data_IF_901195645100
#
_entry.id   IF_901195645100
#
_cell.length_a   1.000
_cell.length_b   1.000
_cell.length_c   1.000
_cell.angle_alpha   90.00
_cell.angle_beta   90.00
_cell.angle_gamma   90.00
#
_symmetry.space_group_name_H-M   'P 1'
#
loop_
_entity.id
_entity.type
_entity.pdbx_description
1 polymer ?
#
# COMPACT_ATOMS: atom_id res chain seq x y z
N UNK A 1 -1.95 8.01 -64.15
CA UNK A 1 -0.78 7.51 -63.25
C UNK A 1 -1.64 7.28 -62.08
N UNK A 2 -1.83 5.89 -61.65
CA UNK A 2 -0.43 5.35 -60.90
C UNK A 2 -1.05 5.25 -59.45
N UNK A 3 -1.63 4.48 -58.92
CA UNK A 3 -0.70 3.49 -57.79
C UNK A 3 -1.27 3.84 -56.71
N UNK A 4 -1.60 3.29 -55.57
CA UNK A 4 -1.88 2.01 -55.07
C UNK A 4 -2.29 1.95 -53.62
N UNK A 5 -3.27 1.19 -53.14
CA UNK A 5 -3.74 0.09 -51.81
C UNK A 5 -3.38 0.90 -50.88
N UNK A 6 -3.97 0.71 -49.08
CA UNK A 6 -4.41 -0.39 -49.02
C UNK A 6 -5.66 -0.50 -47.64
N UNK A 7 -6.10 -1.34 -46.89
CA UNK A 7 -7.07 -1.44 -46.51
C UNK A 7 -7.61 -1.48 -45.27
N UNK A 8 -8.87 -0.89 -45.49
CA UNK A 8 -9.69 -1.47 -44.56
C UNK A 8 -9.29 -2.22 -43.08
N UNK A 9 -9.23 -2.01 -41.71
CA UNK A 9 -9.37 -3.35 -40.71
C UNK A 9 -10.22 -2.54 -39.64
N UNK A 10 -10.58 -3.44 -38.80
CA UNK A 10 -11.54 -3.13 -37.57
C UNK A 10 -10.15 -3.67 -36.43
N UNK A 11 -11.30 -3.30 -35.10
CA UNK A 11 -10.70 -3.00 -33.80
C UNK A 11 -9.86 -1.77 -33.30
N UNK A 12 -10.62 -1.05 -32.64
CA UNK A 12 -10.70 -0.73 -31.48
C UNK A 12 -10.89 -1.26 -30.56
N UNK A 13 -10.21 -2.19 -30.26
CA UNK A 13 -10.21 -3.29 -28.70
C UNK A 13 -9.01 -2.60 -27.63
N UNK A 14 -9.71 -1.11 -27.15
CA UNK A 14 -8.43 -0.63 -26.08
C UNK A 14 -9.36 -0.95 -24.78
N UNK A 15 -9.35 -2.49 -24.26
CA UNK A 15 -9.97 -2.53 -22.85
C UNK A 15 -9.30 -1.46 -22.03
N UNK A 16 -10.28 -0.82 -21.72
CA UNK A 16 -9.26 -0.19 -20.03
C UNK A 16 -9.58 -1.15 -19.19
N UNK A 17 -8.13 -1.59 -19.10
CA UNK A 17 -8.32 -2.44 -17.51
C UNK A 17 -9.13 -2.58 -16.84
N UNK A 18 -10.04 -3.40 -16.47
CA UNK A 18 -10.68 -3.36 -15.16
C UNK A 18 -9.66 -3.69 -14.52
N UNK A 19 -9.31 -2.69 -13.37
CA UNK A 19 -8.17 -2.55 -12.19
C UNK A 19 -8.78 -3.56 -11.16
N UNK A 20 -7.85 -4.57 -11.22
CA UNK A 20 -8.14 -5.28 -10.24
C UNK A 20 -8.03 -5.09 -8.65
N UNK A 21 -9.41 -4.95 -7.97
CA UNK A 21 -9.03 -4.55 -6.75
C UNK A 21 -8.38 -5.50 -6.09
N UNK A 22 -7.19 -4.89 -5.21
CA UNK A 22 -6.06 -5.76 -4.84
C UNK A 22 -6.94 -5.73 -3.68
N UNK A 23 -6.50 -6.80 -2.77
CA UNK A 23 -6.97 -7.45 -1.25
C UNK A 23 -6.27 -6.49 -0.87
N UNK A 24 -6.33 -6.02 0.72
CA UNK A 24 -5.68 -5.16 1.26
C UNK A 24 -5.75 -5.95 2.37
N UNK A 25 -5.04 -5.78 3.58
CA UNK A 25 -4.93 -6.64 4.74
C UNK A 25 -4.30 -6.44 5.43
N UNK A 26 -4.93 -6.15 7.46
CA UNK A 26 -3.52 -6.06 7.80
C UNK A 26 -2.52 -7.32 8.75
N UNK A 27 -1.25 -6.65 9.05
CA UNK A 27 -0.78 -7.35 9.42
C UNK A 27 -0.56 -8.10 11.34
N UNK A 28 -0.39 -9.32 11.71
CA UNK A 28 -0.63 -9.50 13.06
C UNK A 28 0.20 -9.77 13.86
N UNK A 29 1.10 -9.68 15.11
CA UNK A 29 1.69 -10.46 15.34
C UNK A 29 1.65 -11.37 16.35
N UNK A 30 2.42 -12.57 17.04
CA UNK A 30 2.21 -13.68 17.54
C UNK A 30 1.46 -13.41 18.85
N UNK A 31 1.84 -12.31 19.45
CA UNK A 31 0.77 -12.36 20.46
C UNK A 31 -0.74 -11.46 20.27
N UNK A 32 -1.09 -11.74 19.08
CA UNK A 32 -2.31 -11.37 18.27
C UNK A 32 -2.11 -9.60 18.38
N UNK A 33 -1.75 -8.82 18.61
CA UNK A 33 -1.49 -7.39 18.98
C UNK A 33 -1.37 -7.25 17.28
N UNK A 34 -2.60 -6.23 16.31
CA UNK A 34 -2.50 -5.21 15.19
C UNK A 34 -1.23 -3.96 15.04
N UNK A 35 -0.29 -3.96 14.57
CA UNK A 35 0.06 -2.90 15.07
C UNK A 35 -0.67 -1.44 14.03
N UNK A 36 -0.47 -1.65 13.38
CA UNK A 36 -1.64 -1.25 12.21
C UNK A 36 -2.77 -0.33 13.43
N UNK A 37 -3.69 -0.82 13.92
CA UNK A 37 -4.75 -0.28 14.51
C UNK A 37 -4.10 0.22 15.85
N UNK A 38 -3.31 -0.49 16.84
CA UNK A 38 -3.17 0.05 17.91
C UNK A 38 -2.02 1.51 17.83
N UNK A 39 -1.61 1.89 16.58
CA UNK A 39 -1.01 2.79 16.02
C UNK A 39 -2.18 4.16 15.74
N UNK A 40 -3.14 3.72 15.24
CA UNK A 40 -4.56 4.65 14.85
C UNK A 40 -5.62 5.00 15.71
N UNK A 41 -5.48 3.84 16.71
CA UNK A 41 -5.33 4.61 18.09
C UNK A 41 -5.06 5.69 18.69
N UNK A 42 -3.49 5.76 18.49
CA UNK A 42 -2.91 6.91 18.99
C UNK A 42 -2.95 8.12 18.32
N UNK A 43 -3.20 7.53 17.27
CA UNK A 43 -3.42 8.88 15.91
C UNK A 43 -4.24 10.21 16.72
N UNK A 44 -3.96 11.37 16.25
CA UNK A 44 -4.29 12.66 16.69
C UNK A 44 -4.10 13.54 15.68
N UNK A 45 -5.21 14.48 15.10
CA UNK A 45 -6.43 14.17 15.51
C UNK A 45 -7.32 13.04 14.21
N UNK A 46 -8.42 13.12 14.98
CA UNK A 46 -9.44 12.07 13.67
C UNK A 46 -8.97 12.37 12.51
N UNK A 47 -9.15 13.73 11.99
CA UNK A 47 -9.09 13.79 10.40
C UNK A 47 -7.82 13.17 9.61
N UNK A 48 -6.72 12.73 10.73
CA UNK A 48 -5.52 12.69 10.01
C UNK A 48 -5.76 10.86 10.11
N UNK A 49 -6.29 10.18 10.77
CA UNK A 49 -7.13 8.73 10.48
C UNK A 49 -7.67 8.80 9.12
N UNK A 50 -8.52 9.53 9.06
CA UNK A 50 -9.74 9.58 8.07
C UNK A 50 -8.62 10.02 6.63
N UNK A 51 -7.70 10.84 6.72
CA UNK A 51 -6.84 10.15 5.84
C UNK A 51 -5.99 9.13 5.19
N UNK A 52 -5.80 8.81 6.82
CA UNK A 52 -4.89 7.41 6.56
C UNK A 52 -6.03 5.87 5.84
N UNK A 53 -7.00 6.54 6.41
CA UNK A 53 -8.25 4.99 5.64
C UNK A 53 -8.76 5.43 4.24
N UNK A 54 -8.33 6.93 3.49
CA UNK A 54 -8.71 7.16 1.93
C UNK A 54 -7.33 6.90 1.06
N UNK A 55 -6.19 6.64 1.94
CA UNK A 55 -4.82 5.99 1.18
C UNK A 55 -5.36 4.07 1.44
N UNK A 56 -5.49 3.36 2.50
CA UNK A 56 -5.85 2.57 2.17
C UNK A 56 -7.23 1.89 1.01
N UNK A 57 -8.16 2.62 1.04
CA UNK A 57 -8.56 2.54 -0.35
C UNK A 57 -8.14 2.71 -1.67
N UNK A 58 -7.34 3.83 -1.77
CA UNK A 58 -6.89 4.10 -2.42
C UNK A 58 -5.62 2.65 -3.18
N UNK A 59 -4.95 2.55 -1.90
CA UNK A 59 -3.88 1.01 -2.33
C UNK A 59 -5.06 -0.34 -2.83
N UNK A 60 -6.63 -0.13 -2.12
CA UNK A 60 -7.29 -0.95 -2.57
C UNK A 60 -8.15 -0.91 -4.05
N UNK A 61 -7.61 -0.02 -4.95
CA UNK A 61 -8.40 0.75 -6.11
C UNK A 61 -7.01 0.45 -7.15
N UNK A 62 -6.06 0.92 -6.33
CA UNK A 62 -5.04 0.91 -7.37
C UNK A 62 -3.84 -0.10 -7.79
N UNK A 63 -3.41 -0.77 -6.36
CA UNK A 63 -2.43 -2.00 -5.88
C UNK A 63 -1.16 -1.27 -6.48
N UNK A 64 -0.17 -1.96 -7.30
CA UNK A 64 0.52 -1.96 -7.69
C UNK A 64 0.91 -0.57 -8.60
N UNK A 65 0.08 -0.01 -8.95
CA UNK A 65 -0.46 1.28 -9.55
C UNK A 65 -0.61 2.52 -8.85
N UNK A 66 -0.68 2.22 -7.62
CA UNK A 66 -0.40 3.72 -6.84
C UNK A 66 0.88 3.81 -6.90
N UNK A 67 0.88 5.38 -7.50
CA UNK A 67 2.15 5.68 -7.30
C UNK A 67 2.38 7.38 -6.35
N UNK A 68 3.51 7.83 -6.59
CA UNK A 68 3.25 9.20 -5.54
C UNK A 68 2.10 9.98 -6.12
N UNK A 69 1.93 11.22 -5.40
CA UNK A 69 2.47 11.56 -4.13
C UNK A 69 1.96 10.22 -2.91
N UNK A 70 1.13 9.40 -2.85
CA UNK A 70 -0.10 8.66 -2.61
C UNK A 70 1.13 7.39 -1.68
N UNK A 71 2.12 6.89 -2.56
CA UNK A 71 2.71 5.81 -2.42
C UNK A 71 4.20 5.75 -3.03
N UNK A 72 5.08 5.26 -2.27
CA UNK A 72 6.39 5.01 -2.64
C UNK A 72 7.04 3.86 -2.29
N UNK A 73 7.99 3.40 -3.51
CA UNK A 73 8.87 2.04 -3.31
C UNK A 73 9.79 2.66 -2.16
N UNK A 74 10.50 1.90 -0.90
CA UNK A 74 11.35 2.17 -0.17
C UNK A 74 12.68 1.38 -0.05
N UNK A 75 12.75 0.12 -0.15
CA UNK A 75 13.69 -0.97 -0.45
C UNK A 75 13.14 -2.60 0.63
N UNK A 76 14.13 -3.67 -0.16
CA UNK A 76 13.55 -4.96 0.09
C UNK A 76 11.97 -5.15 -0.10
N UNK A 77 11.18 -5.01 -0.99
CA UNK A 77 10.21 -5.04 -1.30
C UNK A 77 8.93 -4.38 -0.43
N UNK A 78 9.53 -3.38 0.52
CA UNK A 78 8.44 -2.39 1.88
C UNK A 78 8.14 -1.38 0.69
N UNK A 79 7.04 -1.08 0.57
CA UNK A 79 6.66 0.20 -0.38
C UNK A 79 5.81 1.20 1.16
N UNK A 80 5.63 2.55 1.27
CA UNK A 80 4.82 3.46 1.94
C UNK A 80 3.83 4.44 1.47
N UNK A 81 2.84 4.03 2.02
CA UNK A 81 1.26 5.19 1.86
C UNK A 81 2.27 6.33 2.87
N UNK A 82 1.52 7.35 2.24
CA UNK A 82 1.96 8.83 2.38
C UNK A 82 1.24 10.07 2.04
N UNK A 83 0.82 10.41 3.64
CA UNK A 83 -0.47 11.44 3.73
C UNK A 83 0.10 12.57 5.14
N UNK A 84 0.14 13.59 5.00
CA UNK A 84 0.26 14.72 6.30
C UNK A 84 -1.26 15.53 6.58
N UNK A 85 -1.03 15.72 7.66
CA UNK A 85 -2.32 16.41 8.06
C UNK A 85 -1.35 18.02 9.26
N UNK A 86 -1.78 18.97 8.61
CA UNK A 86 -0.73 20.25 8.89
C UNK A 86 0.71 19.85 9.21
N UNK A 87 1.52 20.14 9.59
CA UNK A 87 3.05 20.16 9.93
C UNK A 87 3.40 18.44 9.66
N UNK A 88 2.30 17.45 10.27
CA UNK A 88 2.60 16.25 10.95
C UNK A 88 2.71 15.12 9.44
N UNK A 89 3.65 14.32 9.19
CA UNK A 89 3.44 13.99 8.37
C UNK A 89 3.35 12.21 9.24
N UNK A 90 2.44 11.37 8.03
CA UNK A 90 2.18 9.98 8.50
C UNK A 90 2.33 9.42 7.60
N UNK A 91 2.78 7.78 7.84
CA UNK A 91 3.22 6.93 6.90
C UNK A 91 3.04 5.48 7.15
N UNK A 92 2.08 4.46 6.23
CA UNK A 92 1.76 3.14 6.73
C UNK A 92 2.87 2.38 5.79
N UNK A 93 3.51 1.59 6.22
CA UNK A 93 4.84 0.52 5.56
C UNK A 93 3.53 -0.71 5.10
N UNK A 94 4.09 -1.13 3.76
CA UNK A 94 3.07 -2.20 3.71
C UNK A 94 4.38 -3.05 2.45
N UNK A 95 3.84 -4.42 2.14
CA UNK A 95 4.09 -4.69 1.20
C UNK A 95 3.53 -5.49 0.29
N UNK A 96 3.61 -6.41 -0.84
CA UNK A 96 2.72 -7.22 -1.78
C UNK A 96 2.83 -8.68 -1.48
N UNK A 97 2.60 -9.51 -0.57
CA UNK A 97 2.37 -11.02 -0.77
C UNK A 97 1.08 -11.30 -2.34
N UNK A 98 1.59 -12.27 -3.23
CA UNK A 98 0.88 -12.74 -4.09
C UNK A 98 -0.47 -11.53 -4.81
N UNK A 99 -1.10 -11.71 -4.65
CA UNK A 99 -2.74 -10.57 -4.96
C UNK A 99 -3.08 -9.64 -3.82
N UNK A 100 -2.48 -9.62 -2.70
CA UNK A 100 -2.78 -9.14 -1.41
C UNK A 100 -1.51 -7.84 -0.82
N UNK A 101 -1.74 -6.78 -0.81
CA UNK A 101 -1.08 -5.59 -0.20
C UNK A 101 -1.26 -5.67 1.64
N UNK A 102 -0.28 -5.98 2.27
CA UNK A 102 -0.59 -6.67 3.89
C UNK A 102 0.19 -4.72 4.26
N UNK A 103 -0.57 -4.30 5.35
CA UNK A 103 0.08 -3.29 5.87
C UNK A 103 0.72 -4.09 6.94
N UNK A 104 1.64 -3.55 7.02
CA UNK A 104 2.79 -3.24 8.65
C UNK A 104 2.33 -3.14 10.30
N UNK A 105 2.03 -1.77 9.90
CA UNK A 105 2.35 -0.38 10.99
C UNK A 105 2.23 0.82 10.37
N UNK A 106 1.43 1.39 11.17
CA UNK A 106 1.81 3.23 10.60
C UNK A 106 3.05 3.54 11.41
N UNK A 107 3.09 5.00 11.28
CA UNK A 107 4.24 6.11 12.21
C UNK A 107 4.06 7.11 11.35
N UNK A 108 4.14 8.13 12.65
CA UNK A 108 4.44 9.55 12.80
C UNK A 108 6.13 9.57 12.57
N UNK A 109 6.04 10.53 11.93
CA UNK A 109 7.78 10.85 10.70
C UNK A 109 8.03 12.04 11.26
N UNK A 110 9.39 12.26 12.59
CA UNK A 110 9.78 13.80 12.76
C UNK A 110 10.76 14.33 11.62
N UNK A 111 11.13 13.47 10.43
CA UNK A 111 12.09 14.13 9.52
C UNK A 111 11.49 13.60 7.83
N UNK A 112 12.08 13.82 7.06
CA UNK A 112 12.02 14.11 5.41
C UNK A 112 11.64 11.83 5.15
N UNK A 113 12.82 11.64 5.36
CA UNK A 113 13.30 9.87 5.45
C UNK A 113 12.79 9.28 6.34
N UNK A 114 11.90 8.14 6.04
CA UNK A 114 11.86 6.68 7.08
C UNK A 114 12.90 5.92 7.57
N UNK A 115 12.86 5.98 8.84
CA UNK A 115 14.42 5.97 9.53
C UNK A 115 14.35 4.33 9.33
N UNK A 116 15.75 3.92 9.29
CA UNK A 116 16.12 2.88 8.31
C UNK A 116 15.45 1.61 9.14
N UNK A 117 15.73 1.75 10.43
CA UNK A 117 14.79 0.90 11.75
C UNK A 117 13.18 0.59 11.34
N UNK A 118 12.04 1.06 10.63
CA UNK A 118 11.18 0.82 10.80
C UNK A 118 10.80 0.28 9.65
N UNK A 119 11.70 0.08 8.54
CA UNK A 119 11.74 -0.09 7.37
C UNK A 119 12.52 -2.00 7.49
N UNK A 120 13.36 -1.70 8.69
CA UNK A 120 14.02 -3.06 8.99
C UNK A 120 12.72 -4.12 9.48
N UNK A 121 12.24 -3.35 10.96
CA UNK A 121 10.82 -3.87 11.38
C UNK A 121 9.56 -4.03 10.30
N UNK A 122 9.21 -3.90 9.11
CA UNK A 122 8.19 -3.98 8.52
C UNK A 122 9.00 -5.13 7.59
N UNK A 123 10.34 -5.22 7.26
CA UNK A 123 10.90 -6.44 6.90
C UNK A 123 10.66 -7.60 7.59
N UNK A 124 10.51 -7.38 8.94
CA UNK A 124 11.01 -8.93 10.02
C UNK A 124 9.47 -9.19 10.18
N UNK A 125 8.45 -8.38 9.25
CA UNK A 125 7.09 -9.04 9.82
C UNK A 125 7.05 -9.36 8.76
N UNK A 126 7.20 -8.67 6.99
CA UNK A 126 7.29 -9.40 6.53
C UNK A 126 7.58 -11.09 5.46
N UNK A 127 9.20 -10.85 6.83
CA UNK A 127 9.41 -12.62 6.49
C UNK A 127 8.66 -13.29 7.46
N UNK A 128 8.04 -12.94 8.54
CA UNK A 128 7.08 -13.58 9.75
C UNK A 128 5.98 -14.25 9.09
N UNK A 129 5.20 -13.08 7.95
CA UNK A 129 4.25 -13.05 7.55
C UNK A 129 4.12 -14.26 6.48
N UNK A 130 5.25 -14.13 5.81
CA UNK A 130 5.52 -15.32 4.79
C UNK A 130 5.95 -16.54 4.52
N UNK A 131 6.33 -16.89 6.09
CA UNK A 131 5.78 -18.37 6.60
C UNK A 131 4.83 -18.90 7.26
N UNK A 132 3.95 -17.90 7.63
CA UNK A 132 2.73 -18.03 7.85
C UNK A 132 1.48 -17.25 7.74
N UNK A 133 1.18 -16.73 6.71
CA UNK A 133 0.22 -15.92 5.96
C UNK A 133 -0.94 -15.88 6.95
N UNK A 134 -1.53 -16.60 7.39
CA UNK A 134 -2.69 -17.42 7.99
C UNK A 134 -2.97 -16.72 9.10
N UNK A 135 -1.68 -16.87 10.14
CA UNK A 135 -1.66 -16.55 11.19
C UNK A 135 -1.22 -15.00 11.22
N UNK A 136 -0.81 -14.23 10.60
CA UNK A 136 -0.08 -12.99 10.42
C UNK A 136 -1.04 -11.89 10.11
N UNK A 137 -2.11 -12.68 9.46
CA UNK A 137 -2.92 -11.83 9.14
C UNK A 137 -4.40 -11.12 9.93
N UNK A 138 -4.62 -9.88 9.98
CA UNK A 138 -5.77 -10.03 10.18
C UNK A 138 -7.22 -9.02 9.48
N UNK A 139 -7.62 -9.42 9.07
CA UNK A 139 -9.06 -8.70 8.10
C UNK A 139 -9.80 -8.06 9.12
N UNK A 140 -10.55 -7.09 8.75
CA UNK A 140 -12.00 -6.30 9.09
C UNK A 140 -13.50 -7.06 8.32
#
# INVERSE_FOLDING_TARGET
MGLTFVRENANNTNARSVMAAVKVVMYKEDDESVPLLEWLDDVQPRKAIAKCIVLVDLLKQFGPDLHRPHADFLRDGIHELRTHYMSVQYRMLYFFHKQTAVITHGLIKPGKQVLPKEIDLAVQRKKKFEIAPKKHTHEE
#
